data_IF_829138847464
#
_entry.id   IF_829138847464
#
_cell.length_a   1.000
_cell.length_b   1.000
_cell.length_c   1.000
_cell.angle_alpha   90.00
_cell.angle_beta   90.00
_cell.angle_gamma   90.00
#
_symmetry.space_group_name_H-M   'P 1'
#
loop_
_entity.id
_entity.type
_entity.pdbx_description
1 polymer ?
#
# COMPACT_ATOMS: atom_id res chain seq x y z
N UNK A 1 -5.43 -17.73 -14.68
CA UNK A 1 -5.82 -16.52 -15.73
C UNK A 1 -4.56 -16.41 -16.52
N UNK A 2 -4.23 -16.46 -17.72
CA UNK A 2 -2.95 -16.02 -18.47
C UNK A 2 -2.40 -15.07 -17.89
N UNK A 3 -1.17 -14.57 -18.17
CA UNK A 3 -0.74 -13.37 -17.85
C UNK A 3 -1.20 -11.99 -18.44
N UNK A 4 -1.58 -10.97 -17.84
CA UNK A 4 -2.25 -10.27 -18.39
C UNK A 4 -1.27 -9.70 -19.04
N UNK A 5 -1.19 -9.42 -20.44
CA UNK A 5 0.33 -8.21 -21.39
C UNK A 5 -0.10 -7.04 -21.65
N UNK A 6 -1.46 -6.59 -21.42
CA UNK A 6 -1.57 -5.46 -21.05
C UNK A 6 -1.79 -4.37 -19.90
N UNK A 7 -1.30 -3.09 -19.79
CA UNK A 7 -1.17 -2.72 -19.03
C UNK A 7 -2.81 -1.88 -18.50
N UNK A 8 -3.33 -2.24 -17.62
CA UNK A 8 -4.47 -2.09 -17.55
C UNK A 8 -4.70 -1.27 -15.50
N UNK A 9 -5.23 -0.14 -15.66
CA UNK A 9 -6.40 0.47 -14.93
C UNK A 9 -7.31 0.04 -13.77
N UNK A 10 -7.54 -0.54 -13.23
CA UNK A 10 -8.59 -0.86 -12.07
C UNK A 10 -9.22 0.58 -10.81
N UNK A 11 -10.08 1.02 -11.37
CA UNK A 11 -10.51 1.79 -10.13
C UNK A 11 -11.77 1.56 -9.07
N UNK A 12 -11.87 1.67 -8.14
CA UNK A 12 -13.04 1.83 -7.54
C UNK A 12 -13.88 2.84 -7.09
N UNK A 13 -15.20 3.21 -7.60
CA UNK A 13 -15.47 4.62 -7.34
C UNK A 13 -16.97 4.17 -7.05
N UNK A 14 -17.52 5.23 -6.18
CA UNK A 14 -19.13 6.00 -5.94
C UNK A 14 -19.37 7.57 -7.08
N UNK A 15 -20.25 6.90 -7.94
CA UNK A 15 -21.33 8.04 -8.50
C UNK A 15 -22.81 7.90 -8.08
N UNK A 16 -23.55 8.87 -7.63
CA UNK A 16 -24.47 8.76 -7.39
C UNK A 16 -25.33 7.67 -5.90
N UNK A 17 -24.40 7.43 -5.03
CA UNK A 17 -24.70 6.78 -4.11
C UNK A 17 -24.26 5.15 -3.99
N UNK A 18 -23.87 4.92 -5.58
CA UNK A 18 -23.64 3.25 -5.89
C UNK A 18 -22.17 3.08 -6.38
N UNK A 19 -21.81 2.39 -5.63
CA UNK A 19 -20.41 1.64 -5.80
C UNK A 19 -19.97 1.09 -7.27
N UNK A 20 -18.79 0.99 -7.98
CA UNK A 20 -18.55 0.08 -9.12
C UNK A 20 -17.00 0.29 -9.20
N UNK A 21 -16.65 -0.63 -9.92
CA UNK A 21 -15.30 -0.57 -10.25
C UNK A 21 -15.38 0.06 -12.36
N UNK A 22 -14.28 -0.07 -12.72
CA UNK A 22 -14.05 0.48 -13.87
C UNK A 22 -12.72 0.55 -14.44
N UNK A 23 -12.14 0.45 -15.47
CA UNK A 23 -11.33 0.55 -16.55
C UNK A 23 -10.30 2.16 -16.33
N UNK A 24 -9.42 3.26 -15.69
CA UNK A 24 -9.49 4.26 -15.98
C UNK A 24 -8.58 4.21 -17.33
N UNK A 25 -8.68 5.08 -17.78
CA UNK A 25 -7.86 5.40 -19.37
C UNK A 25 -8.19 6.58 -19.50
N UNK A 26 -7.01 7.39 -20.25
CA UNK A 26 -6.79 9.02 -20.96
C UNK A 26 -8.32 9.82 -19.91
N UNK A 27 -8.24 9.66 -18.30
CA UNK A 27 -9.52 10.37 -17.70
C UNK A 27 -10.46 10.22 -17.62
N UNK A 28 -10.89 9.10 -18.56
CA UNK A 28 -12.29 8.51 -18.40
C UNK A 28 -12.38 6.99 -17.85
N UNK A 29 -13.35 6.81 -17.01
CA UNK A 29 -13.96 5.64 -16.46
C UNK A 29 -15.06 4.72 -16.87
N UNK A 30 -14.26 4.03 -17.82
CA UNK A 30 -15.36 2.81 -18.35
C UNK A 30 -15.87 1.87 -17.33
N UNK A 31 -16.98 1.60 -16.89
CA UNK A 31 -17.71 0.79 -15.87
C UNK A 31 -17.72 -0.36 -16.36
N UNK A 32 -17.26 -1.58 -15.03
CA UNK A 32 -17.42 -2.62 -15.57
C UNK A 32 -18.39 -3.57 -14.71
N UNK A 33 -18.88 -4.38 -15.34
CA UNK A 33 -20.06 -5.57 -14.59
C UNK A 33 -19.01 -6.92 -14.36
N UNK A 34 -19.37 -7.41 -13.00
CA UNK A 34 -18.59 -8.67 -12.61
C UNK A 34 -17.76 -8.39 -11.80
N UNK A 35 -16.84 -9.63 -10.98
CA UNK A 35 -15.74 -9.08 -10.31
C UNK A 35 -14.02 -9.08 -11.02
N UNK A 36 -13.61 -8.00 -10.47
CA UNK A 36 -12.50 -7.42 -11.24
C UNK A 36 -10.69 -8.85 -11.15
N UNK A 37 -11.08 -9.94 -10.20
CA UNK A 37 -10.69 -10.61 -10.14
C UNK A 37 -11.14 -12.07 -10.55
N UNK A 38 -12.07 -11.82 -11.56
CA UNK A 38 -12.76 -13.14 -12.11
C UNK A 38 -13.55 -12.31 -13.90
N UNK A 39 -14.51 -12.98 -14.37
CA UNK A 39 -14.87 -12.28 -15.70
C UNK A 39 -15.50 -11.10 -14.83
N UNK A 40 -15.52 -10.29 -16.07
CA UNK A 40 -15.39 -8.37 -16.26
C UNK A 40 -15.80 -8.54 -17.83
N UNK A 41 -16.77 -8.19 -17.79
CA UNK A 41 -17.28 -6.90 -19.03
C UNK A 41 -17.59 -5.42 -19.08
N UNK A 42 -17.57 -4.74 -19.86
CA UNK A 42 -17.68 -3.41 -19.90
C UNK A 42 -19.40 -3.12 -20.04
N UNK A 43 -19.63 -2.30 -19.25
CA UNK A 43 -21.42 -1.87 -19.02
C UNK A 43 -21.90 -0.97 -20.15
N UNK A 44 -21.50 -0.59 -20.80
CA UNK A 44 -21.28 0.71 -22.19
C UNK A 44 -21.27 2.26 -21.29
N UNK A 45 -21.28 2.48 -20.32
CA UNK A 45 -21.40 3.46 -19.24
C UNK A 45 -20.10 4.16 -18.77
N UNK A 46 -19.48 5.17 -19.33
CA UNK A 46 -18.27 5.75 -19.18
C UNK A 46 -18.67 6.95 -18.56
N UNK A 47 -17.47 7.16 -17.54
CA UNK A 47 -17.87 8.37 -16.95
C UNK A 47 -16.15 9.21 -16.87
N UNK A 48 -16.44 10.74 -16.59
CA UNK A 48 -14.93 11.44 -16.22
C UNK A 48 -14.44 11.53 -15.10
N UNK A 49 -13.03 11.02 -14.80
CA UNK A 49 -12.76 10.86 -13.51
C UNK A 49 -13.09 11.86 -12.23
N UNK A 50 -13.45 12.98 -12.77
CA UNK A 50 -14.09 14.56 -11.96
C UNK A 50 -15.42 14.24 -11.36
N UNK A 51 -16.05 13.05 -12.28
CA UNK A 51 -17.77 13.10 -12.05
C UNK A 51 -17.90 11.97 -10.95
N UNK A 52 -16.98 11.43 -10.55
CA UNK A 52 -17.09 10.00 -9.86
C UNK A 52 -16.10 10.48 -8.46
N UNK A 53 -16.42 9.53 -6.89
CA UNK A 53 -15.43 10.18 -6.18
C UNK A 53 -14.89 8.27 -6.01
N UNK A 54 -13.39 8.43 -6.22
CA UNK A 54 -12.17 7.24 -6.68
C UNK A 54 -12.45 6.92 -4.62
N UNK A 55 -12.70 5.77 -4.58
CA UNK A 55 -12.62 4.77 -3.29
C UNK A 55 -11.11 3.69 -3.17
N UNK A 56 -10.95 3.31 -2.02
CA UNK A 56 -10.05 2.19 -1.97
C UNK A 56 -9.68 1.55 -3.24
N UNK A 57 -8.72 1.00 -4.10
CA UNK A 57 -9.40 0.37 -5.32
C UNK A 57 -9.51 -1.18 -5.19
N UNK A 58 -9.70 -1.52 -3.83
CA UNK A 58 -10.11 -3.38 -3.32
C UNK A 58 -11.11 -3.06 -1.92
N UNK A 59 -11.08 -4.42 -1.45
CA UNK A 59 -12.23 -4.58 -0.29
C UNK A 59 -11.21 -5.42 0.55
N UNK A 60 -10.13 -6.01 0.68
CA UNK A 60 -9.59 -6.66 1.30
C UNK A 60 -9.96 -7.17 2.39
N UNK A 61 -10.35 -8.91 2.84
CA UNK A 61 -10.18 -9.15 4.01
C UNK A 61 -9.39 -8.96 5.54
N UNK A 62 -7.87 -8.56 4.64
CA UNK A 62 -6.54 -8.60 5.56
C UNK A 62 -5.82 -7.26 5.19
N UNK A 63 -4.94 -6.59 5.60
CA UNK A 63 -3.97 -6.06 4.78
C UNK A 63 -2.48 -6.93 5.99
N UNK A 64 -1.88 -7.56 4.90
CA UNK A 64 -0.25 -7.86 5.52
C UNK A 64 0.51 -6.87 5.06
N UNK A 65 1.26 -6.28 6.13
CA UNK A 65 2.25 -5.27 5.37
C UNK A 65 4.05 -5.57 6.19
N UNK A 66 5.11 -5.57 5.46
CA UNK A 66 6.34 -5.98 5.79
C UNK A 66 7.25 -4.58 6.67
N UNK A 67 7.50 -4.53 7.54
CA UNK A 67 8.86 -3.77 7.93
C UNK A 67 10.01 -3.87 7.32
N UNK A 68 10.97 -2.76 7.40
CA UNK A 68 12.32 -3.15 7.38
C UNK A 68 13.02 -3.88 5.90
N UNK A 69 12.22 -3.70 5.08
CA UNK A 69 12.49 -4.44 3.80
C UNK A 69 13.10 -3.31 2.58
N UNK A 70 13.60 -2.27 3.18
CA UNK A 70 14.99 -1.80 2.13
C UNK A 70 15.81 -1.64 3.51
N UNK A 71 17.07 -1.74 2.90
CA UNK A 71 18.26 -2.18 3.57
C UNK A 71 18.84 -0.44 3.81
N UNK A 72 18.64 0.92 3.06
CA UNK A 72 18.62 1.80 3.50
C UNK A 72 17.57 2.06 4.74
N UNK A 73 15.86 1.55 5.03
CA UNK A 73 15.84 2.15 6.05
C UNK A 73 16.50 1.31 6.83
N UNK A 74 16.60 -0.27 6.94
CA UNK A 74 17.28 -0.56 7.88
C UNK A 74 18.41 -0.30 8.55
N UNK A 75 19.24 0.65 7.82
CA UNK A 75 20.32 1.68 8.08
C UNK A 75 19.81 2.96 9.30
N UNK A 76 18.79 2.93 8.80
CA UNK A 76 18.07 4.77 9.13
C UNK A 76 17.29 4.21 10.69
N UNK A 77 16.53 3.33 10.70
CA UNK A 77 15.82 2.49 11.88
C UNK A 77 16.75 1.96 13.11
N UNK A 78 17.96 1.61 12.59
CA UNK A 78 19.02 1.21 13.24
C UNK A 78 20.50 2.28 14.19
N UNK A 79 20.05 3.23 13.27
CA UNK A 79 21.02 4.39 13.90
C UNK A 79 20.59 5.31 14.22
N UNK A 80 21.64 6.13 15.07
CA UNK A 80 20.57 6.87 16.98
C UNK A 80 19.83 8.01 16.55
N UNK A 81 19.74 8.18 15.24
CA UNK A 81 18.40 8.99 14.60
C UNK A 81 16.95 8.26 14.78
N UNK A 82 17.36 7.07 14.19
CA UNK A 82 16.11 6.21 13.54
C UNK A 82 15.50 5.35 15.69
N UNK A 83 16.57 5.40 16.13
CA UNK A 83 16.19 5.24 17.47
C UNK A 83 15.11 3.74 18.21
N UNK A 84 14.90 2.96 16.45
CA UNK A 84 14.54 1.77 16.96
C UNK A 84 14.94 0.45 17.83
N UNK A 85 14.07 0.09 19.00
CA UNK A 85 14.91 -1.10 19.82
C UNK A 85 13.51 -2.04 20.04
N UNK A 86 13.58 -3.04 20.15
CA UNK A 86 12.81 -3.44 20.08
C UNK A 86 11.93 -4.17 21.28
N UNK A 87 10.81 -4.27 22.19
CA UNK A 87 10.34 -4.51 23.29
C UNK A 87 11.31 -5.24 24.23
N UNK A 88 11.67 -4.57 25.21
CA UNK A 88 12.99 -5.62 25.74
C UNK A 88 14.72 -6.18 24.94
N UNK A 89 14.91 -4.74 24.08
CA UNK A 89 16.43 -4.72 23.65
C UNK A 89 17.10 -5.43 22.69
N UNK A 90 16.40 -6.66 22.44
CA UNK A 90 17.05 -7.23 21.71
C UNK A 90 16.89 -7.39 20.39
N UNK A 91 17.97 -7.45 19.55
CA UNK A 91 17.93 -6.98 17.67
C UNK A 91 16.98 -7.73 16.85
N UNK A 92 16.14 -7.03 16.19
CA UNK A 92 14.98 -7.93 15.37
C UNK A 92 15.58 -8.98 14.80
N UNK A 93 15.23 -9.78 14.20
CA UNK A 93 15.54 -10.95 13.11
C UNK A 93 15.35 -10.61 11.96
N UNK A 94 16.31 -10.14 11.57
CA UNK A 94 15.99 -9.54 10.11
C UNK A 94 16.41 -10.86 8.73
N UNK A 95 16.58 -11.82 9.26
CA UNK A 95 16.97 -13.04 8.08
C UNK A 95 15.86 -13.63 7.65
N UNK A 96 14.50 -13.05 8.05
CA UNK A 96 13.23 -13.45 7.32
C UNK A 96 12.70 -11.65 7.65
N UNK A 97 11.49 -11.76 6.48
CA UNK A 97 10.22 -10.79 6.33
C UNK A 97 9.91 -10.56 7.64
N UNK A 98 9.58 -9.06 8.01
CA UNK A 98 9.34 -8.54 9.66
C UNK A 98 7.67 -8.55 8.87
N UNK A 99 7.24 -9.54 9.36
CA UNK A 99 5.28 -9.15 9.04
C UNK A 99 4.34 -8.63 9.86
N UNK A 100 3.45 -8.08 9.99
CA UNK A 100 2.41 -7.26 10.96
C UNK A 100 1.60 -7.33 9.70
N UNK A 101 0.00 -7.10 10.79
CA UNK A 101 -1.06 -6.43 10.75
C UNK A 101 -1.40 -5.36 10.52
N UNK A 102 -2.21 -4.29 9.17
CA UNK A 102 -3.29 -3.61 9.27
C UNK A 102 -4.41 -3.75 8.84
N UNK A 103 -5.16 -2.65 9.51
CA UNK A 103 -6.93 -3.30 9.22
C UNK A 103 -7.77 -2.63 7.98
N UNK A 104 -8.33 -3.51 7.35
CA UNK A 104 -9.09 -2.74 6.39
C UNK A 104 -9.94 -1.47 6.30
N UNK A 105 -10.09 -1.51 7.90
CA UNK A 105 -10.47 0.18 8.59
C UNK A 105 -9.21 1.13 8.80
N UNK A 106 -8.18 0.56 8.36
CA UNK A 106 -7.26 1.64 8.33
C UNK A 106 -7.05 2.47 6.58
N UNK A 107 -7.62 1.62 5.92
CA UNK A 107 -7.47 2.47 4.40
C UNK A 107 -8.29 3.67 4.05
N UNK A 108 -7.94 4.23 3.91
CA UNK A 108 -8.53 5.34 3.20
C UNK A 108 -7.69 5.89 1.27
N UNK A 109 -9.00 6.66 0.31
CA UNK A 109 -8.84 6.66 -0.78
C UNK A 109 -8.08 8.00 -1.02
N UNK A 110 -7.34 7.87 -2.31
CA UNK A 110 -6.61 8.98 -3.02
C UNK A 110 -7.36 10.50 -2.61
N UNK A 111 -7.21 11.79 -2.03
CA UNK A 111 -7.89 12.81 -2.09
C UNK A 111 -8.57 12.35 -0.35
N UNK A 112 -8.62 11.85 0.18
CA UNK A 112 -9.04 11.53 1.60
C UNK A 112 -7.75 11.99 2.94
N UNK A 113 -8.41 12.58 3.64
CA UNK A 113 -7.81 12.92 5.16
C UNK A 113 -6.97 11.96 5.49
N UNK A 114 -6.20 12.28 6.23
CA UNK A 114 -5.28 11.42 7.09
C UNK A 114 -6.06 12.16 8.56
N UNK A 115 -6.36 11.37 9.45
CA UNK A 115 -7.01 11.46 10.59
C UNK A 115 -6.13 11.63 11.84
N UNK A 116 -5.25 12.24 12.66
CA UNK A 116 -4.59 11.57 13.77
C UNK A 116 -5.57 11.08 15.06
N UNK A 117 -5.26 9.84 15.52
CA UNK A 117 -6.03 9.36 16.36
C UNK A 117 -5.69 10.19 17.48
N UNK A 118 -6.00 10.45 19.33
CA UNK A 118 -6.26 10.75 19.92
C UNK A 118 -4.74 10.53 20.81
N UNK A 119 -4.02 11.12 20.78
CA UNK A 119 -2.46 10.69 22.13
C UNK A 119 -1.41 9.88 20.76
N UNK A 120 -1.82 10.30 19.79
CA UNK A 120 -0.87 9.93 18.27
C UNK A 120 -0.07 11.66 18.05
N UNK A 121 1.14 11.53 18.69
CA UNK A 121 2.30 12.91 18.91
C UNK A 121 3.19 12.69 17.65
N UNK A 122 4.15 11.43 17.11
CA UNK A 122 4.85 11.57 16.29
C UNK A 122 5.02 10.72 14.82
N UNK A 123 3.58 10.87 13.99
CA UNK A 123 3.07 10.37 12.97
C UNK A 123 4.13 10.50 11.78
N UNK A 124 4.59 9.14 10.99
CA UNK A 124 5.14 9.45 10.19
C UNK A 124 4.81 8.51 8.53
N UNK A 125 5.36 9.17 7.69
CA UNK A 125 4.95 8.73 6.16
C UNK A 125 5.76 7.84 5.86
N UNK A 126 5.45 6.62 5.31
CA UNK A 126 6.14 5.52 4.57
C UNK A 126 5.49 4.95 3.18
N UNK A 127 5.90 5.99 2.06
CA UNK A 127 5.87 5.72 0.75
C UNK A 127 5.99 3.67 0.20
N UNK A 128 5.28 3.37 -0.26
CA UNK A 128 5.18 2.15 -0.65
C UNK A 128 4.57 1.42 -1.80
N UNK A 129 5.27 0.42 -2.41
CA UNK A 129 4.47 -0.36 -3.27
C UNK A 129 3.44 -1.41 -2.64
N UNK A 130 1.98 -1.48 -3.07
CA UNK A 130 1.04 -2.69 -2.71
C UNK A 130 1.14 -3.49 -2.99
N UNK A 131 0.89 -4.98 -3.48
CA UNK A 131 0.64 -5.53 -4.15
C UNK A 131 -0.73 -6.19 -3.75
N UNK A 132 -1.83 -6.74 -4.86
CA UNK A 132 -2.95 -7.08 -4.44
C UNK A 132 -3.49 -8.25 -5.14
N UNK A 133 -4.04 -8.92 -4.65
CA UNK A 133 -3.99 -10.61 -4.41
C UNK A 133 -5.05 -11.32 -5.79
N UNK A 134 -4.99 -11.69 -6.59
CA UNK A 134 -6.00 -11.96 -7.78
C UNK A 134 -6.72 -13.35 -7.41
N UNK A 135 -6.17 -14.25 -6.62
CA UNK A 135 -6.57 -15.66 -6.30
C UNK A 135 -6.23 -16.24 -5.20
N UNK A 136 -6.88 -17.01 -4.28
CA UNK A 136 -6.97 -17.82 -2.83
C UNK A 136 -5.31 -18.13 -3.09
N UNK A 137 -3.95 -17.72 -1.96
CA UNK A 137 -2.74 -18.09 -1.86
C UNK A 137 -2.66 -18.72 -0.70
N UNK A 138 -2.28 -19.99 -0.61
CA UNK A 138 -2.18 -21.16 0.57
C UNK A 138 -0.61 -21.62 0.02
N UNK A 139 0.26 -21.59 0.70
CA UNK A 139 1.63 -22.14 0.72
C UNK A 139 2.02 -22.25 -0.85
N UNK A 140 2.17 -21.08 -1.57
CA UNK A 140 2.29 -20.33 -2.45
C UNK A 140 4.55 -20.66 -2.89
N UNK A 141 4.91 -21.26 -3.89
CA UNK A 141 6.07 -21.30 -4.00
C UNK A 141 6.78 -19.77 -4.42
N UNK A 142 7.61 -19.18 -4.10
CA UNK A 142 8.37 -18.36 -5.26
C UNK A 142 8.07 -17.98 -5.98
N UNK A 143 8.19 -18.99 -7.05
CA UNK A 143 8.33 -19.40 -8.46
C UNK A 143 6.61 -19.08 -9.17
N UNK A 144 5.90 -19.42 -7.90
CA UNK A 144 4.37 -19.64 -8.96
C UNK A 144 3.76 -17.95 -8.36
N UNK A 145 4.44 -17.05 -7.21
CA UNK A 145 4.03 -16.55 -6.57
C UNK A 145 3.64 -14.75 -7.65
N UNK A 146 4.45 -14.71 -9.00
CA UNK A 146 3.62 -13.69 -9.29
C UNK A 146 2.10 -14.00 -10.11
N UNK A 147 2.07 -15.36 -10.54
CA UNK A 147 0.56 -16.33 -10.86
C UNK A 147 -0.49 -15.57 -9.71
N UNK A 148 -0.42 -15.14 -8.62
CA UNK A 148 -1.33 -14.79 -7.61
C UNK A 148 -1.73 -13.81 -7.82
N UNK A 149 -0.81 -12.55 -8.02
CA UNK A 149 -0.84 -11.17 -7.88
C UNK A 149 -1.28 -10.64 -8.91
N UNK A 150 -2.82 -10.00 -8.88
CA UNK A 150 -3.68 -9.36 -10.03
C UNK A 150 -2.94 -7.93 -10.23
N UNK A 151 -2.07 -7.35 -9.42
CA UNK A 151 -1.90 -6.26 -9.65
C UNK A 151 -1.43 -5.26 -8.63
N UNK A 152 -0.74 -4.09 -8.65
CA UNK A 152 0.26 -3.17 -8.06
C UNK A 152 -0.70 -1.79 -7.56
N UNK A 153 -0.57 -1.30 -6.11
CA UNK A 153 -1.11 -0.33 -6.04
C UNK A 153 0.07 0.88 -5.35
N UNK A 154 -0.34 1.92 -5.12
CA UNK A 154 0.22 2.75 -3.99
C UNK A 154 0.04 3.05 -2.85
N UNK A 155 0.62 2.73 -1.49
CA UNK A 155 -0.02 2.83 -0.31
C UNK A 155 1.23 3.66 0.60
N UNK A 156 0.85 4.59 1.80
CA UNK A 156 1.20 5.08 2.73
C UNK A 156 1.20 4.24 3.91
N UNK A 157 2.20 3.29 4.67
CA UNK A 157 2.16 2.81 5.91
C UNK A 157 2.42 3.06 7.44
N UNK A 158 1.30 4.42 6.92
CA UNK A 158 1.63 5.55 8.63
C UNK A 158 2.00 4.67 9.40
N UNK A 159 2.58 5.49 10.67
CA UNK A 159 2.79 5.08 11.92
C UNK A 159 3.34 6.08 12.97
N UNK A 160 2.61 6.10 13.39
CA UNK A 160 2.84 6.58 15.12
C UNK A 160 4.21 6.04 15.56
N UNK A 161 5.25 6.51 15.76
CA UNK A 161 6.78 6.15 16.32
C UNK A 161 6.95 5.89 17.94
N UNK A 162 5.95 6.64 18.78
CA UNK A 162 6.23 6.63 20.03
C UNK A 162 5.38 5.21 20.26
N UNK A 163 4.16 4.89 19.63
CA UNK A 163 3.49 3.79 20.15
C UNK A 163 4.32 2.74 19.30
N UNK A 164 4.70 2.50 18.46
CA UNK A 164 5.75 1.29 17.56
C UNK A 164 6.66 1.51 18.57
N UNK A 165 7.28 2.13 19.63
CA UNK A 165 8.77 1.89 20.19
C UNK A 165 8.05 1.28 21.38
N UNK A 166 6.99 1.34 21.99
CA UNK A 166 6.40 1.63 23.31
C UNK A 166 5.20 0.77 23.80
N UNK A 167 5.04 0.17 22.20
CA UNK A 167 3.57 -1.07 22.60
C UNK A 167 3.97 -2.30 22.38
N UNK A 168 3.72 -3.52 22.88
CA UNK A 168 4.23 -5.22 22.30
C UNK A 168 4.11 -4.97 21.77
N UNK A 169 3.09 -4.91 20.93
CA UNK A 169 2.60 -4.93 19.35
C UNK A 169 1.64 -3.83 18.57
N UNK A 170 2.48 -3.84 17.11
CA UNK A 170 2.04 -2.56 16.68
C UNK A 170 0.50 -2.19 16.15
N UNK A 171 -0.03 -2.61 16.69
CA UNK A 171 -1.76 -2.58 16.82
C UNK A 171 -2.00 -1.16 16.47
N UNK A 172 -2.62 -0.03 17.34
CA UNK A 172 -2.50 0.90 17.36
C UNK A 172 -1.68 1.67 16.25
N UNK A 173 -0.09 1.38 16.72
CA UNK A 173 0.82 2.45 16.17
C UNK A 173 0.62 2.31 14.62
N UNK A 174 -0.14 1.26 13.74
CA UNK A 174 -0.34 0.72 12.58
C UNK A 174 -1.30 0.62 11.86
N UNK A 175 -2.43 0.35 12.87
CA UNK A 175 -3.72 -0.17 12.87
C UNK A 175 -4.79 0.92 12.77
N UNK A 176 -4.43 1.90 13.18
CA UNK A 176 -5.20 3.52 13.76
C UNK A 176 -6.22 3.56 12.25
N UNK A 177 -7.25 3.94 12.59
CA UNK A 177 -8.20 4.28 11.23
C UNK A 177 -7.44 5.65 10.70
N UNK A 178 -7.19 5.64 8.87
CA UNK A 178 -7.00 6.37 8.56
C UNK A 178 -5.45 6.51 8.44
N UNK A 179 -4.66 5.22 8.91
CA UNK A 179 -3.17 4.89 8.56
C UNK A 179 -2.78 4.43 7.70
N UNK A 180 -3.60 4.28 6.80
CA UNK A 180 -3.08 2.94 4.98
C UNK A 180 -3.85 3.70 3.70
N UNK A 181 -3.40 4.76 3.70
CA UNK A 181 -4.08 5.26 2.28
C UNK A 181 -3.32 4.32 1.02
N UNK A 182 -4.79 4.30 0.36
CA UNK A 182 -3.88 3.27 -0.58
C UNK A 182 -4.79 3.97 -1.76
N UNK A 183 -4.29 3.66 -3.37
CA UNK A 183 -4.75 4.03 -4.35
C UNK A 183 -3.49 4.94 -5.51
N UNK A 184 -4.16 5.72 -6.29
CA UNK A 184 -5.47 5.46 -7.02
C UNK A 184 -6.36 4.42 -7.66
N UNK A 185 -5.63 3.62 -8.32
CA UNK A 185 -5.62 2.43 -9.14
C UNK A 185 -4.97 1.31 -8.47
N UNK A 186 -5.84 0.25 -9.23
CA UNK A 186 -4.77 -1.26 -9.06
C UNK A 186 -4.65 -1.22 -10.76
N UNK A 187 -3.10 -1.19 -10.94
CA UNK A 187 -2.29 -1.40 -12.38
C UNK A 187 -2.02 -3.30 -12.51
N UNK A 188 -2.11 -3.61 -13.37
CA UNK A 188 -2.19 -4.17 -13.96
C UNK A 188 -1.49 -4.96 -15.03
N UNK A 189 -0.38 -6.19 -15.20
CA UNK A 189 -0.04 -6.23 -16.70
C UNK A 189 1.62 -5.58 -16.22
N UNK A 190 1.80 -4.46 -15.61
CA UNK A 190 3.02 -4.18 -14.96
C UNK A 190 4.45 -4.63 -14.44
N UNK A 191 5.39 -4.86 -14.68
CA UNK A 191 6.60 -5.61 -13.95
C UNK A 191 7.00 -4.64 -12.96
N UNK A 192 6.74 -5.00 -11.84
CA UNK A 192 6.96 -4.92 -10.48
C UNK A 192 8.14 -4.17 -10.05
N UNK A 193 9.40 -5.04 -10.80
CA UNK A 193 11.13 -5.20 -10.04
C UNK A 193 11.03 -4.37 -9.71
N UNK A 194 11.03 -3.15 -10.33
CA UNK A 194 12.41 -1.93 -10.84
C UNK A 194 11.26 -0.94 -11.14
N UNK A 195 10.61 -0.06 -10.02
CA UNK A 195 10.06 0.80 -10.26
C UNK A 195 10.28 1.94 -9.46
N UNK A 196 10.40 3.21 -9.83
CA UNK A 196 11.14 4.08 -9.15
C UNK A 196 9.92 4.81 -8.70
N UNK A 197 10.05 5.11 -7.01
CA UNK A 197 9.20 5.64 -5.62
C UNK A 197 9.72 6.59 -5.37
N UNK A 198 9.04 7.50 -5.04
CA UNK A 198 9.19 9.11 -4.66
C UNK A 198 7.90 9.13 -3.82
N UNK A 199 8.58 10.28 -2.54
CA UNK A 199 7.68 10.45 -1.75
C UNK A 199 7.73 12.13 -1.34
N UNK A 200 6.88 13.21 -1.38
CA UNK A 200 7.36 14.36 -1.11
C UNK A 200 6.29 14.66 0.18
N UNK A 201 6.60 15.31 0.79
CA UNK A 201 5.63 16.41 1.92
C UNK A 201 5.87 17.94 1.86
N UNK A 202 4.80 17.90 1.66
CA UNK A 202 4.33 19.56 1.02
C UNK A 202 5.26 20.28 -0.32
N UNK A 203 5.62 19.26 -1.08
CA UNK A 203 6.68 19.65 -2.40
C UNK A 203 7.69 19.73 -2.26
N UNK A 204 8.18 18.86 -1.37
CA UNK A 204 9.50 18.32 -0.92
C UNK A 204 10.02 16.75 -0.88
N UNK A 205 11.06 16.63 -1.58
CA UNK A 205 11.43 15.31 -2.21
C UNK A 205 11.62 14.58 -0.74
N UNK A 206 11.32 13.69 -0.09
CA UNK A 206 11.53 13.38 1.29
C UNK A 206 12.35 11.72 0.92
N UNK A 207 11.47 10.70 -0.41
CA UNK A 207 11.83 9.64 -0.60
C UNK A 207 12.27 9.58 -2.17
N UNK A 208 12.95 9.01 -2.50
CA UNK A 208 13.55 8.38 -4.14
C UNK A 208 14.41 7.15 -4.16
N UNK A 209 13.53 5.88 -4.50
CA UNK A 209 14.33 4.80 -4.01
C UNK A 209 13.96 4.30 -5.52
N UNK A 210 13.85 2.80 -5.85
CA UNK A 210 13.43 1.73 -6.57
C UNK A 210 13.17 0.44 -5.93
N UNK A 211 11.98 -0.75 -6.16
CA UNK A 211 11.18 -2.04 -5.85
C UNK A 211 12.09 -2.60 -5.74
N UNK A 212 13.42 -2.31 -7.09
CA UNK A 212 14.31 -2.92 -6.94
C UNK A 212 15.53 -2.98 -5.61
N UNK A 213 15.52 -2.33 -4.61
CA UNK A 213 16.30 -2.73 -4.01
C UNK A 213 15.40 -2.92 -2.22
N UNK A 214 14.18 -3.48 -2.91
CA UNK A 214 13.23 -4.56 -1.17
C UNK A 214 14.55 -5.54 -1.20
N UNK A 215 15.01 -6.01 0.05
CA UNK A 215 15.54 -6.92 0.55
C UNK A 215 14.60 -8.20 0.08
N UNK A 216 13.61 -8.14 0.31
CA UNK A 216 12.26 -9.25 0.03
C UNK A 216 11.82 -8.65 -1.18
N UNK A 217 11.99 -9.40 -2.50
CA UNK A 217 11.09 -9.21 -3.52
C UNK A 217 9.63 -9.61 -3.25
N UNK A 218 8.46 -8.84 -4.01
CA UNK A 218 7.33 -8.91 -3.81
C UNK A 218 6.68 -10.69 -4.11
N UNK A 219 7.41 -11.16 -4.76
CA UNK A 219 7.01 -12.78 -5.11
C UNK A 219 7.79 -13.68 -3.92
N UNK A 220 8.64 -12.94 -3.34
CA UNK A 220 9.37 -13.75 -1.74
C UNK A 220 8.28 -13.39 -0.29
N UNK A 221 7.83 -12.42 -0.91
CA UNK A 221 6.89 -11.71 0.73
C UNK A 221 5.67 -12.72 0.57
N UNK A 222 5.43 -13.06 -1.21
CA UNK A 222 3.43 -13.28 -1.58
C UNK A 222 4.14 -14.91 -0.62
N UNK A 223 5.07 -15.75 -1.01
CA UNK A 223 5.59 -17.04 -1.27
C UNK A 223 5.68 -17.25 0.45
N UNK A 224 6.60 -16.01 1.47
CA UNK A 224 6.78 -16.09 2.64
C UNK A 224 5.27 -16.20 3.57
N UNK A 225 4.78 -14.90 3.18
CA UNK A 225 3.42 -14.88 4.11
C UNK A 225 2.33 -16.12 3.49
N UNK A 226 2.16 -16.59 2.62
CA UNK A 226 0.67 -17.78 2.02
C UNK A 226 1.17 -18.97 3.25
N UNK A 227 2.83 -19.11 3.49
CA UNK A 227 3.13 -20.33 4.26
C UNK A 227 2.17 -20.28 5.77
N UNK A 228 2.03 -19.08 6.31
CA UNK A 228 1.46 -18.93 7.46
C UNK A 228 -0.01 -18.62 7.44
N UNK A 229 -0.51 -17.80 6.30
CA UNK A 229 -1.81 -16.89 6.24
C UNK A 229 -2.67 -17.10 4.80
N UNK A 230 -3.62 -17.72 4.70
CA UNK A 230 -4.03 -17.46 3.51
C UNK A 230 -4.51 -16.76 3.05
N UNK A 231 -4.08 -16.39 1.91
CA UNK A 231 -4.72 -15.04 0.80
C UNK A 231 -5.95 -15.09 0.33
N UNK A 232 -6.45 -13.80 0.49
CA UNK A 232 -7.96 -14.62 -0.65
C UNK A 232 -7.57 -13.10 -1.67
N UNK A 233 -8.68 -13.45 -2.52
CA UNK A 233 -8.65 -12.37 -3.83
C UNK A 233 -9.08 -10.68 -3.11
N UNK A 234 -8.46 -9.75 -3.67
CA UNK A 234 -8.34 -8.68 -2.45
C UNK A 234 -7.72 -7.98 -1.51
N UNK A 235 -7.29 -9.52 -1.28
CA UNK A 235 -6.20 -9.34 0.29
C UNK A 235 -4.89 -8.13 -0.67
N UNK A 236 -4.43 -7.79 0.28
CA UNK A 236 -3.24 -6.38 -0.12
C UNK A 236 -2.22 -6.75 0.84
N UNK A 237 -1.03 -6.56 0.28
CA UNK A 237 0.56 -6.55 0.85
C UNK A 237 1.27 -5.40 0.29
N UNK A 238 1.63 -4.75 1.55
CA UNK A 238 2.36 -3.32 1.87
C UNK A 238 3.78 -4.21 2.01
N UNK A 239 4.76 -3.10 0.89
CA UNK A 239 5.73 -4.00 0.73
C UNK A 239 7.14 -3.44 1.50
N UNK A 240 7.21 -2.53 2.12
CA UNK A 240 8.35 -2.19 3.00
C UNK A 240 8.09 -0.64 2.28
N UNK A 241 8.82 0.19 3.04
CA UNK A 241 9.41 1.81 2.71
C UNK A 241 10.99 2.01 2.60
N UNK A 242 11.94 2.64 1.51
CA UNK A 242 12.84 2.91 1.66
C UNK A 242 13.63 3.94 2.69
N UNK A 243 14.45 4.47 2.56
CA UNK A 243 15.25 5.15 3.31
C UNK A 243 14.97 6.18 4.93
N UNK A 244 14.96 7.16 4.91
CA UNK A 244 14.57 7.62 5.87
C UNK A 244 13.21 8.31 6.43
N UNK A 245 12.06 7.96 6.78
CA UNK A 245 10.88 8.54 7.06
C UNK A 245 10.94 9.73 8.02
N UNK A 246 9.98 10.78 8.60
CA UNK A 246 9.87 11.86 9.18
C UNK A 246 8.83 11.92 9.57
N UNK A 247 8.13 12.93 10.77
CA UNK A 247 7.25 13.47 11.16
C UNK A 247 6.33 13.72 10.06
N UNK A 248 4.93 14.02 9.76
CA UNK A 248 4.11 14.58 9.55
C UNK A 248 3.19 15.63 10.24
N UNK A 249 2.63 16.59 10.33
CA UNK A 249 1.83 17.29 10.71
C UNK A 249 0.35 18.40 10.19
N UNK A 250 -0.54 18.35 11.40
CA UNK A 250 -1.83 18.81 10.51
C UNK A 250 -1.45 19.58 9.56
N UNK A 251 -2.27 19.85 8.62
CA UNK A 251 -1.94 20.70 7.46
C UNK A 251 -0.68 20.24 6.45
N UNK A 252 -0.39 19.26 6.24
CA UNK A 252 1.22 18.64 5.59
C UNK A 252 0.03 17.91 4.18
N UNK A 253 1.04 17.91 3.59
CA UNK A 253 0.43 17.02 2.02
C UNK A 253 1.07 16.14 2.08
N UNK A 254 1.06 14.85 1.84
CA UNK A 254 1.95 13.57 1.55
C UNK A 254 1.31 13.05 -0.11
N UNK A 255 2.20 13.14 -0.91
CA UNK A 255 2.61 12.98 -2.17
C UNK A 255 3.20 11.26 -2.30
N UNK A 256 2.61 10.42 -3.01
CA UNK A 256 3.65 9.27 -3.09
C UNK A 256 3.24 8.66 -4.65
N UNK A 257 4.09 8.71 -5.72
CA UNK A 257 4.82 8.15 -7.08
C UNK A 257 5.34 7.32 -7.18
N UNK A 258 4.71 6.21 -7.83
CA UNK A 258 5.11 4.70 -8.42
C UNK A 258 5.46 4.96 -9.97
N UNK A 259 6.20 4.93 -10.35
CA UNK A 259 6.77 4.75 -12.02
C UNK A 259 5.63 3.44 -12.61
N UNK A 260 4.83 4.17 -13.75
CA UNK A 260 3.59 3.27 -14.22
C UNK A 260 2.70 2.71 -13.28
N UNK A 261 2.49 3.56 -12.03
CA UNK A 261 1.35 3.24 -11.31
C UNK A 261 0.42 4.90 -11.10
N UNK A 262 0.97 5.72 -10.98
CA UNK A 262 0.95 6.80 -10.72
C UNK A 262 0.75 7.39 -9.75
N UNK A 263 -0.22 8.47 -9.06
CA UNK A 263 0.37 9.05 -7.73
C UNK A 263 -0.57 9.14 -6.78
N UNK A 264 -0.78 9.26 -5.43
CA UNK A 264 -1.40 8.54 -3.87
C UNK A 264 -1.42 10.14 -3.53
N UNK A 265 -2.55 10.79 -3.36
CA UNK A 265 -1.89 12.22 -2.27
C UNK A 265 -2.89 12.38 -1.36
N UNK A 266 -2.88 12.72 0.05
CA UNK A 266 -3.45 12.27 1.14
C UNK A 266 -2.69 13.77 1.65
N UNK A 267 -3.86 14.65 2.55
CA UNK A 267 -3.40 15.85 4.09
C UNK A 267 -3.56 15.19 4.70
N UNK A 268 -3.36 15.64 5.97
CA UNK A 268 -3.56 15.81 7.31
C UNK A 268 -4.48 16.91 7.60
N UNK A 269 -5.58 15.92 7.96
CA UNK A 269 -6.54 16.94 8.51
C UNK A 269 -5.99 17.85 10.05
N UNK A 270 -6.64 19.18 9.62
CA UNK A 270 -6.78 20.61 10.90
C UNK A 270 -7.71 19.93 11.77
N UNK A 271 -6.85 19.94 12.68
CA UNK A 271 -8.07 20.20 14.27
C UNK A 271 -8.08 21.40 14.91
#
# INVERSE_FOLDING_TARGET
MAPQTEIQRYVRFEITGRVAYGWWRDGAIEELNGSIYGATTPTGRTFRSEQVRLLVPCEPSKVVAVGLNYASHQQFVTSAEGGFTTPGGKPLDMTKPVIFAKFPTSLIPDGADIVFPEGATNVHFEGELALVIGRKATRVSEAEAKNYVFGVSICNDLVDREWLLNDLQWFRAKGSDTFGPMGPAIVTGLDYSNLRLRTWVNGDLRQDSSTRELVYSPDKLLSYISQFVTLMPGDVIFTGTPGKTQAVTHGDTIEIEIEGVGRLRNSVAVR
#
